data_IF_216795432211
#
_entry.id   IF_216795432211
#
_cell.length_a   1.000
_cell.length_b   1.000
_cell.length_c   1.000
_cell.angle_alpha   90.00
_cell.angle_beta   90.00
_cell.angle_gamma   90.00
#
_symmetry.space_group_name_H-M   'P 1'
#
loop_
_entity.id
_entity.type
_entity.pdbx_description
1 polymer ?
#
# COMPACT_ATOMS: atom_id res chain seq x y z
N UNK A 1 -64.93 -17.70 -3.47
CA UNK A 1 -64.25 -16.93 -2.21
C UNK A 1 -63.30 -16.07 -2.82
N UNK A 2 -63.44 -14.84 -2.97
CA UNK A 2 -63.03 -14.32 -1.31
C UNK A 2 -61.47 -14.16 -1.67
N UNK A 3 -60.49 -13.27 -1.24
CA UNK A 3 -60.58 -12.22 -1.85
C UNK A 3 -58.97 -11.44 -1.87
N UNK A 4 -58.54 -10.94 -2.93
CA UNK A 4 -57.86 -10.03 -2.97
C UNK A 4 -57.41 -9.08 -4.30
N UNK A 5 -58.74 -8.39 -4.18
CA UNK A 5 -58.97 -7.28 -5.30
C UNK A 5 -58.76 -5.55 -4.09
N UNK A 6 -57.75 -4.69 -4.51
CA UNK A 6 -58.14 -3.20 -4.14
C UNK A 6 -57.76 -3.05 -2.55
N UNK A 7 -56.60 -2.15 -3.11
CA UNK A 7 -55.82 -1.22 -2.73
C UNK A 7 -55.12 -0.95 -3.32
N UNK A 8 -55.23 -0.03 -4.76
CA UNK A 8 -55.25 1.40 -4.72
C UNK A 8 -54.42 1.90 -4.47
N UNK A 9 -53.05 2.60 -5.85
CA UNK A 9 -53.27 3.71 -6.48
C UNK A 9 -52.99 4.88 -5.38
N UNK A 10 -51.73 5.13 -5.62
CA UNK A 10 -50.89 6.61 -5.23
C UNK A 10 -49.57 6.66 -4.98
N UNK A 11 -48.01 7.31 -5.02
CA UNK A 11 -48.70 8.34 -5.60
C UNK A 11 -47.01 8.58 -6.34
N UNK A 12 -46.78 8.97 -7.54
CA UNK A 12 -45.71 9.32 -7.86
C UNK A 12 -44.80 9.88 -6.99
N UNK A 13 -43.19 9.62 -6.58
CA UNK A 13 -42.21 10.76 -7.12
C UNK A 13 -41.04 10.27 -8.01
N UNK A 14 -40.61 10.45 -9.21
CA UNK A 14 -39.58 10.68 -10.30
C UNK A 14 -38.47 10.88 -9.15
N UNK A 15 -37.57 10.52 -9.10
CA UNK A 15 -36.24 10.87 -8.98
C UNK A 15 -35.33 10.09 -9.65
N UNK A 16 -34.58 11.00 -10.63
CA UNK A 16 -33.48 10.03 -11.62
C UNK A 16 -32.53 10.61 -10.87
N UNK A 17 -31.99 9.28 -10.47
CA UNK A 17 -30.54 9.54 -10.22
C UNK A 17 -29.94 8.56 -11.45
N UNK A 18 -29.09 9.18 -12.36
CA UNK A 18 -28.33 8.79 -12.71
C UNK A 18 -27.72 8.26 -12.21
N UNK A 19 -27.35 6.97 -12.48
CA UNK A 19 -26.00 5.78 -11.85
C UNK A 19 -25.19 6.97 -13.20
N UNK A 20 -24.59 7.86 -12.52
CA UNK A 20 -23.19 8.05 -13.50
C UNK A 20 -22.51 6.62 -14.11
N UNK A 21 -22.83 6.43 -14.84
CA UNK A 21 -21.76 5.83 -16.22
C UNK A 21 -20.24 6.60 -15.24
N UNK A 22 -19.98 6.41 -13.56
CA UNK A 22 -18.36 6.41 -13.64
C UNK A 22 -17.87 6.04 -15.05
N UNK A 23 -17.29 6.77 -15.72
CA UNK A 23 -16.07 6.45 -16.40
C UNK A 23 -14.71 6.30 -15.64
N UNK A 24 -14.73 5.47 -14.15
CA UNK A 24 -13.69 5.51 -13.80
C UNK A 24 -12.72 4.97 -14.56
N UNK A 25 -12.08 5.71 -14.71
CA UNK A 25 -10.62 5.32 -16.04
C UNK A 25 -10.12 3.67 -14.76
N UNK A 26 -10.50 2.34 -16.05
CA UNK A 26 -9.83 1.43 -15.20
C UNK A 26 -8.38 1.81 -14.91
N UNK A 27 -7.88 2.64 -14.92
CA UNK A 27 -6.38 3.05 -14.66
C UNK A 27 -6.01 2.01 -13.78
N UNK A 28 -5.74 0.59 -14.07
CA UNK A 28 -5.16 0.09 -13.31
C UNK A 28 -4.29 0.51 -12.42
N UNK A 29 -4.09 0.06 -11.18
CA UNK A 29 -3.21 0.08 -9.88
C UNK A 29 -1.62 -0.52 -10.65
N UNK A 30 -1.50 -1.38 -11.48
CA UNK A 30 -0.39 -1.73 -12.27
C UNK A 30 0.59 -1.17 -12.21
N UNK A 31 1.63 -1.62 -11.61
CA UNK A 31 2.87 -0.52 -11.94
C UNK A 31 3.55 -0.54 -10.54
N UNK A 32 4.81 -0.77 -10.73
CA UNK A 32 6.09 -0.20 -9.95
C UNK A 32 6.13 0.64 -8.98
N UNK A 33 5.87 0.99 -8.01
CA UNK A 33 6.19 1.78 -6.90
C UNK A 33 7.13 2.04 -5.96
N UNK A 34 8.11 3.02 -6.35
CA UNK A 34 9.26 2.72 -5.58
C UNK A 34 9.96 4.06 -4.42
N UNK A 35 10.03 3.93 -3.43
CA UNK A 35 10.62 4.60 -2.64
C UNK A 35 11.79 4.36 -2.11
N UNK A 36 12.67 5.38 -2.01
CA UNK A 36 14.22 5.42 -1.56
C UNK A 36 14.34 6.02 -0.22
N UNK A 37 14.55 6.02 0.91
CA UNK A 37 14.28 6.29 1.81
C UNK A 37 16.01 7.28 2.07
N UNK A 38 15.33 8.59 2.73
CA UNK A 38 16.44 9.19 3.15
C UNK A 38 17.39 8.69 4.21
N UNK A 39 18.61 9.77 4.25
CA UNK A 39 19.52 9.18 5.42
C UNK A 39 18.93 9.20 6.55
N UNK A 40 18.65 10.47 6.54
CA UNK A 40 18.18 10.60 8.19
C UNK A 40 16.73 9.42 8.83
N UNK A 41 15.89 8.97 7.80
CA UNK A 41 15.81 7.91 7.86
C UNK A 41 15.96 7.03 8.28
N UNK A 42 17.20 6.17 7.15
CA UNK A 42 18.29 5.30 7.62
C UNK A 42 18.29 5.45 8.97
N UNK A 43 19.14 6.46 9.22
CA UNK A 43 19.51 6.80 10.90
C UNK A 43 18.59 6.31 11.49
N UNK A 44 17.36 6.93 11.59
CA UNK A 44 16.59 6.47 12.73
C UNK A 44 15.96 5.50 12.69
N UNK A 45 15.74 4.62 12.09
CA UNK A 45 15.89 3.22 12.04
C UNK A 45 17.32 2.10 12.58
N UNK A 46 18.18 2.66 12.09
CA UNK A 46 19.34 2.26 12.84
C UNK A 46 19.86 2.53 14.25
N UNK A 47 19.56 3.62 14.70
CA UNK A 47 19.01 4.30 16.28
C UNK A 47 18.22 3.00 16.79
N UNK A 48 17.11 3.03 16.08
CA UNK A 48 16.09 2.06 17.03
C UNK A 48 16.78 0.54 16.62
N UNK A 49 17.80 0.22 15.89
CA UNK A 49 18.36 -1.20 16.02
C UNK A 49 19.46 -1.27 16.88
N UNK A 50 19.63 0.11 17.48
CA UNK A 50 21.11 0.00 18.67
C UNK A 50 22.09 0.63 17.96
N UNK A 51 22.13 1.05 16.66
CA UNK A 51 23.02 1.81 16.58
C UNK A 51 23.48 3.46 17.17
N UNK A 52 24.82 3.49 17.39
CA UNK A 52 25.02 4.75 17.86
C UNK A 52 25.45 5.97 16.80
N UNK A 53 25.11 7.27 17.33
CA UNK A 53 25.09 8.18 15.97
C UNK A 53 26.83 8.32 15.47
N UNK A 54 27.84 8.12 16.30
CA UNK A 54 29.02 7.95 15.73
C UNK A 54 29.16 6.90 15.04
N UNK A 55 28.48 6.01 14.69
CA UNK A 55 28.94 4.75 14.12
C UNK A 55 28.20 5.28 12.81
N UNK A 56 26.51 5.94 12.90
CA UNK A 56 26.04 6.04 11.71
C UNK A 56 26.64 7.18 10.74
N UNK A 57 27.25 8.03 11.44
CA UNK A 57 27.93 9.42 10.85
C UNK A 57 29.04 8.94 10.12
N UNK A 58 29.70 7.42 10.40
CA UNK A 58 31.12 7.48 9.41
C UNK A 58 30.24 6.40 8.35
N UNK A 59 29.36 6.29 8.69
CA UNK A 59 29.09 4.67 7.32
C UNK A 59 27.55 4.92 6.62
N UNK A 60 26.69 6.31 6.69
CA UNK A 60 25.45 6.44 6.06
C UNK A 60 25.38 6.79 4.83
N UNK A 61 26.47 7.54 4.05
CA UNK A 61 27.02 7.73 3.34
C UNK A 61 26.77 6.65 2.51
N UNK A 62 27.33 5.54 2.77
CA UNK A 62 27.37 4.23 2.26
C UNK A 62 26.38 2.90 1.68
N UNK A 63 25.23 3.83 2.94
CA UNK A 63 23.58 3.15 3.18
C UNK A 63 22.76 3.77 2.32
N UNK A 64 22.01 2.37 1.65
CA UNK A 64 20.92 2.86 0.90
C UNK A 64 19.51 1.92 1.35
N UNK A 65 18.81 2.70 1.42
CA UNK A 65 17.51 1.71 1.88
C UNK A 65 16.15 2.21 0.84
N UNK A 66 16.16 0.98 -0.28
CA UNK A 66 14.83 0.90 -1.33
C UNK A 66 13.85 0.05 -1.23
N UNK A 67 12.61 0.36 -1.25
CA UNK A 67 11.49 -0.82 -1.08
C UNK A 67 10.46 -0.17 -2.24
N UNK A 68 10.07 -1.30 -3.08
CA UNK A 68 9.35 -1.45 -4.08
C UNK A 68 8.26 -2.36 -3.69
N UNK A 69 7.21 -1.36 -4.15
CA UNK A 69 5.68 -2.35 -4.42
C UNK A 69 5.13 -2.74 -6.19
N UNK A 70 5.39 -3.69 -6.68
CA UNK A 70 4.69 -3.99 -7.74
C UNK A 70 3.57 -4.81 -8.19
N UNK A 71 2.35 -3.88 -8.06
CA UNK A 71 1.19 -4.30 -8.42
C UNK A 71 1.22 -5.11 -9.97
N UNK A 72 0.56 -6.37 -10.04
CA UNK A 72 0.09 -6.74 -11.63
C UNK A 72 -1.27 -7.44 -11.14
N UNK A 73 -2.42 -7.26 -12.05
CA UNK A 73 -3.56 -7.48 -11.34
C UNK A 73 -4.11 -8.06 -9.85
N UNK A 74 -4.08 -9.28 -9.56
CA UNK A 74 -4.79 -9.25 -8.25
C UNK A 74 -3.38 -9.97 -7.75
N UNK A 75 -1.94 -9.47 -8.20
CA UNK A 75 -1.03 -10.41 -7.84
C UNK A 75 0.07 -8.57 -6.75
N UNK A 76 0.62 -9.13 -6.00
CA UNK A 76 2.12 -7.75 -6.06
C UNK A 76 3.05 -8.86 -5.40
N UNK A 77 4.12 -7.74 -5.32
CA UNK A 77 5.32 -8.24 -4.43
C UNK A 77 5.88 -6.75 -4.07
N UNK A 78 6.45 -6.76 -2.64
CA UNK A 78 7.11 -5.54 -2.13
C UNK A 78 8.85 -6.89 -1.90
N UNK A 79 9.34 -5.70 -2.50
CA UNK A 79 10.42 -5.77 -2.58
C UNK A 79 12.19 -4.73 -1.57
N UNK A 80 12.53 -5.17 -0.90
CA UNK A 80 13.55 -4.56 0.07
C UNK A 80 14.42 -4.41 -0.32
N UNK A 81 15.24 -3.53 -0.52
CA UNK A 81 16.56 -3.76 -0.53
C UNK A 81 17.60 -2.71 -0.33
N UNK A 82 18.64 -3.33 0.80
CA UNK A 82 19.59 -2.47 1.64
C UNK A 82 20.89 -2.65 0.86
N UNK A 83 21.51 -1.81 0.28
CA UNK A 83 22.82 -1.08 0.11
C UNK A 83 24.02 -1.14 1.57
N UNK A 84 24.76 -1.52 1.44
CA UNK A 84 25.81 -1.51 3.08
C UNK A 84 27.36 -1.71 2.68
N UNK A 85 27.85 -0.71 2.73
CA UNK A 85 29.73 -1.25 3.00
C UNK A 85 29.72 -2.22 1.45
N UNK A 86 29.21 -1.90 0.28
CA UNK A 86 29.61 -2.73 -0.41
C UNK A 86 29.12 -4.26 -0.78
N UNK A 87 28.24 -4.17 -0.01
CA UNK A 87 27.22 -5.13 0.08
C UNK A 87 25.58 -4.97 0.03
N UNK A 88 25.06 -5.82 -1.12
CA UNK A 88 23.47 -5.60 -1.38
C UNK A 88 23.06 -6.88 -1.05
N UNK A 89 21.87 -6.57 -0.09
CA UNK A 89 20.78 -8.08 0.35
C UNK A 89 19.39 -7.13 0.01
N UNK A 90 18.84 -8.22 -0.48
CA UNK A 90 17.55 -8.07 -1.05
C UNK A 90 16.65 -8.99 -0.38
N UNK A 91 15.30 -8.81 0.16
CA UNK A 91 14.09 -9.39 0.71
C UNK A 91 13.20 -9.74 -0.41
N UNK A 92 12.13 -10.31 -1.16
CA UNK A 92 11.36 -10.51 -1.52
C UNK A 92 9.93 -11.02 -0.80
N UNK A 93 8.87 -10.37 -0.67
CA UNK A 93 8.09 -11.03 -0.15
C UNK A 93 6.67 -10.62 -0.98
N UNK A 94 5.95 -11.89 -1.32
CA UNK A 94 4.87 -12.20 -2.40
C UNK A 94 3.56 -11.90 -1.55
N UNK A 95 3.02 -10.90 -2.41
CA UNK A 95 1.47 -10.19 -2.23
C UNK A 95 0.28 -10.86 -2.74
N UNK A 96 -0.86 -10.72 -2.07
CA UNK A 96 -2.45 -9.74 -2.93
C UNK A 96 -2.74 -8.86 -2.97
N UNK A 97 -2.82 -8.60 -4.04
CA UNK A 97 -3.59 -6.88 -4.46
C UNK A 97 -4.73 -7.11 -4.68
N UNK A 98 -5.88 -6.18 -4.00
CA UNK A 98 -7.02 -5.74 -4.51
C UNK A 98 -7.32 -4.74 -4.68
N UNK A 99 -7.17 -4.59 -5.98
CA UNK A 99 -6.94 -3.21 -6.26
C UNK A 99 -8.81 -2.28 -6.15
N UNK A 100 -9.76 -3.37 -6.65
CA UNK A 100 -11.00 -2.05 -5.72
C UNK A 100 -11.17 -2.00 -4.33
N UNK A 101 -10.63 -2.50 -3.33
CA UNK A 101 -11.08 -2.70 -1.97
C UNK A 101 -9.81 -1.57 -1.84
N UNK A 102 -8.68 -1.76 -2.53
CA UNK A 102 -7.22 -0.58 -2.43
C UNK A 102 -6.54 -0.97 -1.09
N UNK A 103 -6.37 -3.13 -0.66
CA UNK A 103 -5.43 -3.76 -0.08
C UNK A 103 -4.85 -4.27 -0.84
N UNK A 104 -3.40 -4.72 0.16
CA UNK A 104 -2.48 -5.85 0.05
C UNK A 104 -2.56 -6.48 0.77
N UNK A 105 -2.44 -7.59 1.08
CA UNK A 105 -2.14 -8.87 2.08
C UNK A 105 -1.52 -10.04 1.41
N UNK A 106 -0.67 -10.95 2.57
CA UNK A 106 0.36 -11.50 2.50
C UNK A 106 -0.44 -13.07 1.76
N UNK A 107 0.73 -13.21 0.57
CA UNK A 107 0.21 -14.40 -0.31
C UNK A 107 -0.55 -15.30 0.60
N UNK A 108 0.02 -16.06 1.49
CA UNK A 108 0.79 -16.54 2.21
C UNK A 108 -0.76 -17.43 2.91
N UNK A 109 -1.74 -15.95 3.11
CA UNK A 109 -2.73 -15.72 3.84
C UNK A 109 -2.66 -15.38 5.12
N UNK A 110 -3.50 -14.45 5.55
CA UNK A 110 -3.33 -14.31 7.16
C UNK A 110 -4.39 -13.02 6.90
N UNK A 111 -5.05 -12.53 8.31
CA UNK A 111 -6.11 -11.42 8.82
C UNK A 111 -5.85 -10.44 8.19
N UNK A 112 -4.59 -10.04 8.11
CA UNK A 112 -3.94 -8.50 8.15
C UNK A 112 -4.10 -8.29 6.64
N UNK A 113 -4.23 -6.83 6.40
CA UNK A 113 -4.58 -6.19 5.25
C UNK A 113 -4.02 -4.94 5.18
N UNK A 114 -3.11 -4.34 4.54
CA UNK A 114 -2.71 -2.98 4.30
C UNK A 114 -3.57 -2.52 3.61
N UNK A 115 -4.14 -0.87 3.97
CA UNK A 115 -4.94 -0.50 2.54
C UNK A 115 -3.99 0.30 2.07
N UNK A 116 -4.17 0.77 1.10
CA UNK A 116 -3.26 1.63 0.47
C UNK A 116 -4.49 2.83 -0.49
N UNK A 117 -3.46 3.90 -1.11
CA UNK A 117 -3.88 5.02 -2.23
C UNK A 117 -3.14 5.49 -3.64
N UNK A 118 -3.43 5.59 -4.43
CA UNK A 118 -2.75 5.62 -5.00
C UNK A 118 -3.39 7.62 -5.62
N UNK A 119 -2.38 8.28 -5.21
CA UNK A 119 -2.84 10.20 -5.92
C UNK A 119 -1.74 10.27 -7.16
N UNK A 120 -2.60 10.50 -8.07
CA UNK A 120 -1.58 10.56 -9.57
C UNK A 120 -0.59 9.10 -9.46
N UNK A 121 0.36 9.61 -9.20
CA UNK A 121 1.77 8.45 -9.19
C UNK A 121 2.59 8.06 -8.62
N UNK A 122 1.84 8.67 -6.99
CA UNK A 122 2.33 8.30 -6.11
C UNK A 122 1.72 6.73 -5.14
N UNK A 123 1.77 6.25 -4.59
CA UNK A 123 1.34 5.20 -3.68
C UNK A 123 2.08 5.10 -2.40
N UNK A 124 0.30 5.93 -1.28
CA UNK A 124 0.65 5.51 -0.02
C UNK A 124 -0.07 4.40 0.89
N UNK A 125 0.63 3.97 2.19
CA UNK A 125 0.47 2.72 2.64
C UNK A 125 -0.14 3.83 3.49
N UNK A 126 -1.22 2.77 4.33
CA UNK A 126 -2.27 3.15 5.16
C UNK A 126 -2.06 2.07 6.52
N UNK A 127 -1.13 2.25 7.42
CA UNK A 127 -0.37 1.17 8.46
C UNK A 127 -0.80 1.30 9.76
N UNK A 128 -2.30 2.76 10.00
CA UNK A 128 -2.93 2.86 11.28
C UNK A 128 -3.21 2.05 12.02
N UNK A 129 -3.58 0.60 11.28
CA UNK A 129 -4.44 -0.69 12.02
C UNK A 129 -3.57 -1.86 11.56
N UNK A 130 -2.34 -1.87 11.63
CA UNK A 130 -1.32 -3.10 11.63
C UNK A 130 -1.09 -2.89 13.19
N UNK A 131 -1.46 -4.08 13.36
CA UNK A 131 -1.66 -4.39 15.12
C UNK A 131 -0.85 -5.70 15.70
N UNK A 132 -0.36 -6.32 14.41
CA UNK A 132 0.75 -7.41 14.50
C UNK A 132 2.36 -7.04 14.45
N UNK A 133 3.51 -8.14 14.92
CA UNK A 133 4.32 -7.52 14.83
C UNK A 133 4.97 -8.18 13.20
N UNK A 134 4.15 -8.50 12.65
CA UNK A 134 4.78 -8.79 11.07
C UNK A 134 4.67 -7.83 10.37
N UNK A 135 3.89 -6.35 10.76
CA UNK A 135 4.12 -5.07 10.32
C UNK A 135 5.04 -4.09 11.21
N UNK A 136 5.85 -4.78 11.65
CA UNK A 136 6.91 -3.89 11.75
C UNK A 136 7.76 -3.13 10.55
N UNK A 137 8.11 -4.08 9.59
CA UNK A 137 8.68 -3.30 8.54
C UNK A 137 7.49 -2.22 7.66
N UNK A 138 6.18 -2.56 7.73
CA UNK A 138 5.61 -1.82 6.85
C UNK A 138 5.71 0.07 8.21
N UNK A 139 5.78 -0.58 9.27
CA UNK A 139 5.85 0.75 10.27
C UNK A 139 7.10 1.56 10.11
N UNK A 140 7.81 1.47 9.46
CA UNK A 140 8.94 1.98 9.40
C UNK A 140 8.85 2.72 8.03
N UNK A 141 8.07 2.63 7.47
CA UNK A 141 7.28 3.31 6.09
C UNK A 141 6.08 3.70 5.69
N UNK A 142 5.41 3.88 7.14
CA UNK A 142 4.05 4.79 7.15
C UNK A 142 3.91 6.01 6.50
N UNK A 143 4.79 6.59 6.51
CA UNK A 143 4.95 7.97 5.85
C UNK A 143 5.64 7.94 4.43
N UNK A 144 6.35 6.95 3.93
CA UNK A 144 6.62 6.51 2.52
C UNK A 144 5.60 6.91 1.57
N UNK A 145 5.95 7.62 0.58
CA UNK A 145 5.77 8.25 -0.69
C UNK A 145 6.51 7.47 -1.79
N UNK A 146 5.78 6.00 -2.44
CA UNK A 146 6.23 5.55 -3.30
C UNK A 146 5.85 5.97 -4.86
N UNK A 147 6.82 6.35 -5.72
CA UNK A 147 6.87 6.61 -6.97
C UNK A 147 6.56 6.01 -8.23
N UNK A 148 5.70 6.09 -8.79
CA UNK A 148 5.03 4.94 -9.72
C UNK A 148 6.45 5.09 -11.09
N UNK A 149 7.11 3.96 -11.34
CA UNK A 149 8.28 4.24 -12.13
C UNK A 149 7.21 4.35 -13.63
N UNK A 150 8.29 4.83 -14.19
CA UNK A 150 7.77 5.21 -15.95
C UNK A 150 7.99 4.40 -16.70
#
# INVERSE_FOLDING_TARGET
MKYFKRLVFAALLAVGAFFLVACGSTTSDNGKYVYKAEKDQIKSILKKQGATEEQLEQVIDQLSLTMTIEIKDTKAKMIIKMDALGESKEKTIDLKADQNGKTLESAEGGKDKVKYKIDGDVLTLDVSKAESSDYEVFAFFKDAKFKRQK
#
